data_IF_183434296556
#
_entry.id   IF_183434296556
#
_cell.length_a   1.000
_cell.length_b   1.000
_cell.length_c   1.000
_cell.angle_alpha   90.00
_cell.angle_beta   90.00
_cell.angle_gamma   90.00
#
_symmetry.space_group_name_H-M   'P 1'
#
loop_
_entity.id
_entity.type
_entity.pdbx_description
1 polymer ?
#
# COMPACT_ATOMS: atom_id res chain seq x y z
N UNK A 1 10.95 44.46 -23.87
CA UNK A 1 11.51 42.99 -24.06
C UNK A 1 10.47 42.66 -22.68
N UNK A 2 9.96 41.77 -22.81
CA UNK A 2 9.08 41.25 -21.53
C UNK A 2 9.64 40.11 -21.36
N UNK A 3 10.01 39.34 -19.80
CA UNK A 3 10.06 38.25 -19.42
C UNK A 3 11.13 37.21 -19.49
N UNK A 4 11.62 36.72 -18.69
CA UNK A 4 10.68 35.88 -17.71
C UNK A 4 11.74 36.01 -16.14
N UNK A 5 11.91 36.24 -15.15
CA UNK A 5 12.04 36.31 -13.62
C UNK A 5 11.72 34.72 -13.07
N UNK A 6 11.61 33.68 -13.90
CA UNK A 6 11.02 32.68 -13.46
C UNK A 6 11.86 31.64 -13.17
N UNK A 7 13.39 31.79 -13.29
CA UNK A 7 14.36 30.84 -13.00
C UNK A 7 14.56 29.96 -11.37
N UNK A 8 14.32 30.88 -10.79
CA UNK A 8 14.91 30.37 -9.39
C UNK A 8 14.18 28.98 -8.74
N UNK A 9 12.81 28.71 -9.04
CA UNK A 9 12.18 27.21 -8.35
C UNK A 9 12.85 26.18 -8.98
N UNK A 10 13.37 25.97 -10.53
CA UNK A 10 13.49 25.06 -11.48
C UNK A 10 15.44 24.57 -11.15
N UNK A 11 15.90 25.74 -10.82
CA UNK A 11 17.27 25.53 -10.39
C UNK A 11 17.52 24.96 -9.37
N UNK A 12 16.78 25.27 -8.31
CA UNK A 12 17.07 24.15 -6.85
C UNK A 12 16.45 22.93 -7.10
N UNK A 13 15.01 22.82 -7.61
CA UNK A 13 14.89 21.58 -7.71
C UNK A 13 16.16 20.51 -8.64
N UNK A 14 16.59 20.99 -9.41
CA UNK A 14 18.09 20.74 -10.19
C UNK A 14 18.92 20.62 -9.31
N UNK A 15 19.40 21.66 -8.38
CA UNK A 15 20.39 21.45 -7.60
C UNK A 15 20.24 20.11 -6.28
N UNK A 16 18.96 19.92 -6.06
CA UNK A 16 18.66 18.52 -5.54
C UNK A 16 18.83 17.76 -5.55
N UNK A 17 18.43 17.51 -7.43
CA UNK A 17 18.28 16.40 -7.85
C UNK A 17 20.01 15.84 -8.16
N UNK A 18 20.94 16.70 -8.30
CA UNK A 18 21.99 16.83 -8.23
C UNK A 18 23.13 16.04 -6.94
N UNK A 19 22.10 16.93 -5.89
CA UNK A 19 23.23 16.08 -4.79
C UNK A 19 22.46 14.93 -4.23
N UNK A 20 21.06 14.60 -4.42
CA UNK A 20 21.14 13.14 -4.37
C UNK A 20 21.57 12.30 -5.23
N UNK A 21 21.99 12.48 -6.96
CA UNK A 21 22.77 11.65 -7.43
C UNK A 21 24.04 11.74 -6.80
N UNK A 22 25.31 12.65 -6.37
CA UNK A 22 26.21 12.40 -6.33
C UNK A 22 26.26 11.19 -4.37
N UNK A 23 24.88 11.83 -4.18
CA UNK A 23 25.11 10.79 -2.74
C UNK A 23 24.51 9.42 -3.08
N UNK A 24 24.02 8.98 -3.78
CA UNK A 24 23.38 7.56 -4.18
C UNK A 24 24.66 6.70 -5.11
N UNK A 25 25.87 7.73 -5.61
CA UNK A 25 27.05 7.41 -6.27
C UNK A 25 28.08 7.10 -4.79
N UNK A 26 28.04 7.41 -3.89
CA UNK A 26 28.79 7.31 -3.01
C UNK A 26 27.90 5.91 -1.83
N UNK A 27 27.10 5.64 -1.92
CA UNK A 27 26.79 4.99 -1.43
C UNK A 27 27.06 3.41 -1.93
N UNK A 28 27.02 3.15 -3.52
CA UNK A 28 27.75 2.01 -3.94
C UNK A 28 28.85 1.09 -3.29
N UNK A 29 30.08 2.39 -2.92
CA UNK A 29 31.17 1.89 -2.33
C UNK A 29 30.73 1.28 -0.79
N UNK A 30 29.86 1.22 -0.34
CA UNK A 30 29.69 1.30 1.39
C UNK A 30 28.82 -0.29 1.76
N UNK A 31 28.57 -1.04 0.42
CA UNK A 31 27.93 -2.26 1.04
C UNK A 31 26.43 -2.55 1.92
N UNK A 32 26.53 -1.42 2.73
CA UNK A 32 26.05 -1.73 3.78
C UNK A 32 24.28 -0.90 4.14
N UNK A 33 24.00 -0.30 2.88
CA UNK A 33 22.44 0.57 2.70
C UNK A 33 22.13 -0.09 1.23
N UNK A 34 20.75 -0.19 1.76
CA UNK A 34 19.88 -0.83 0.05
C UNK A 34 18.86 0.19 0.30
N UNK A 35 18.83 1.03 -0.77
CA UNK A 35 18.18 2.26 -1.25
C UNK A 35 16.34 1.40 -2.03
N UNK A 36 15.92 1.63 -1.62
CA UNK A 36 14.22 1.36 -2.09
C UNK A 36 13.35 3.16 -2.43
N UNK A 37 12.91 3.05 -3.68
CA UNK A 37 12.60 4.11 -4.19
C UNK A 37 11.36 3.67 -4.96
N UNK A 38 9.88 4.43 -4.63
CA UNK A 38 8.73 4.05 -5.17
C UNK A 38 7.58 5.01 -5.85
N UNK A 39 7.28 4.63 -7.26
CA UNK A 39 7.04 5.98 -7.95
C UNK A 39 5.49 5.45 -8.63
N UNK A 40 4.73 6.02 -8.57
CA UNK A 40 3.12 5.92 -9.55
C UNK A 40 3.47 6.28 -10.71
N UNK A 41 4.34 7.25 -10.88
CA UNK A 41 4.44 7.23 -12.41
C UNK A 41 5.72 7.45 -12.97
N UNK A 42 6.38 5.82 -13.26
CA UNK A 42 7.95 5.74 -13.83
C UNK A 42 8.02 6.83 -15.07
N UNK A 43 7.83 7.01 -15.78
CA UNK A 43 8.02 7.58 -16.77
C UNK A 43 8.02 9.13 -16.72
N UNK A 44 7.99 9.76 -15.57
CA UNK A 44 8.36 10.74 -15.03
C UNK A 44 9.77 11.31 -14.23
N UNK A 45 10.34 9.36 -14.28
CA UNK A 45 11.99 10.05 -13.69
C UNK A 45 12.72 10.37 -14.53
N UNK A 46 14.27 10.82 -14.12
CA UNK A 46 15.16 11.65 -14.66
C UNK A 46 15.79 10.19 -14.84
N UNK A 47 16.31 10.03 -16.15
CA UNK A 47 16.91 8.62 -16.76
C UNK A 47 17.93 8.94 -16.10
N UNK A 48 18.95 10.21 -15.59
CA UNK A 48 20.02 10.15 -14.43
C UNK A 48 19.61 8.89 -13.56
N UNK A 49 18.72 8.89 -12.83
CA UNK A 49 18.56 8.14 -11.49
C UNK A 49 18.79 6.60 -11.79
N UNK A 50 18.07 6.32 -13.27
CA UNK A 50 18.36 4.68 -13.61
C UNK A 50 19.45 4.07 -14.19
N UNK A 51 20.46 4.78 -14.31
CA UNK A 51 21.74 4.62 -14.33
C UNK A 51 22.31 3.04 -13.58
N UNK A 52 23.32 2.52 -14.27
CA UNK A 52 23.68 1.21 -13.13
C UNK A 52 24.34 2.17 -12.18
N UNK A 53 24.78 1.55 -10.64
CA UNK A 53 24.69 2.14 -9.34
C UNK A 53 24.19 2.85 -8.66
N UNK A 54 22.84 2.76 -9.54
CA UNK A 54 21.77 4.12 -9.05
C UNK A 54 20.35 3.25 -8.69
N UNK A 55 19.34 3.45 -9.38
CA UNK A 55 18.37 3.05 -9.32
C UNK A 55 18.21 1.62 -10.70
N UNK A 56 19.03 0.80 -10.45
CA UNK A 56 19.12 -0.41 -11.30
C UNK A 56 18.18 -1.51 -11.72
N UNK A 57 17.47 -1.67 -10.23
CA UNK A 57 16.44 -2.60 -10.53
C UNK A 57 15.04 -1.91 -10.69
N UNK A 58 14.68 -2.07 -11.62
CA UNK A 58 12.97 -1.55 -11.49
C UNK A 58 11.83 -2.73 -11.33
N UNK A 59 11.46 -2.60 -10.18
CA UNK A 59 9.93 -4.00 -9.68
C UNK A 59 8.76 -3.08 -10.24
N UNK A 60 8.19 -3.57 -11.33
CA UNK A 60 6.42 -3.30 -11.31
C UNK A 60 5.80 -4.26 -10.41
N UNK A 61 5.00 -3.39 -9.22
CA UNK A 61 4.21 -3.99 -8.55
C UNK A 61 2.79 -4.30 -9.29
N UNK A 62 2.19 -5.23 -9.86
CA UNK A 62 0.67 -4.78 -10.54
C UNK A 62 -0.32 -4.86 -9.50
N UNK A 63 -1.46 -4.35 -10.21
CA UNK A 63 -2.98 -4.81 -9.19
C UNK A 63 -2.77 -6.36 -8.85
N UNK A 64 -4.09 -6.35 -7.81
CA UNK A 64 -4.42 -7.72 -7.04
C UNK A 64 -4.73 -8.50 -8.06
N UNK A 65 -4.01 -9.46 -8.41
CA UNK A 65 -4.55 -10.62 -9.00
C UNK A 65 -5.71 -11.63 -7.92
N UNK A 66 -6.54 -12.41 -8.91
CA UNK A 66 -7.39 -13.26 -8.23
C UNK A 66 -6.85 -13.94 -6.72
N UNK A 67 -5.76 -14.51 -7.19
CA UNK A 67 -5.14 -14.52 -6.11
C UNK A 67 -4.41 -14.10 -4.82
N UNK A 68 -3.50 -12.93 -5.03
CA UNK A 68 -3.46 -12.40 -4.07
C UNK A 68 -4.79 -11.69 -3.14
N UNK A 69 -5.79 -11.56 -4.08
CA UNK A 69 -7.25 -10.69 -3.53
C UNK A 69 -7.49 -12.01 -2.72
N UNK A 70 -7.84 -12.83 -2.91
CA UNK A 70 -7.87 -14.68 -1.73
C UNK A 70 -7.38 -14.08 -0.78
N UNK A 71 -5.95 -14.15 -0.95
CA UNK A 71 -5.34 -14.54 0.27
C UNK A 71 -5.33 -13.47 1.10
N UNK A 72 -5.29 -11.83 0.58
CA UNK A 72 -5.95 -10.49 1.45
C UNK A 72 -6.91 -11.05 2.29
N UNK A 73 -7.69 -11.42 1.28
CA UNK A 73 -9.46 -11.67 1.99
C UNK A 73 -9.20 -13.13 3.09
N UNK A 74 -8.81 -13.94 3.03
CA UNK A 74 -8.75 -14.56 3.86
C UNK A 74 -7.77 -14.48 5.36
N UNK A 75 -6.23 -13.97 5.18
CA UNK A 75 -5.68 -12.85 6.31
C UNK A 75 -6.68 -12.07 6.74
N UNK A 76 -7.69 -11.30 6.58
CA UNK A 76 -8.37 -10.51 6.99
C UNK A 76 -9.09 -11.33 8.07
N UNK A 77 -9.92 -12.50 6.81
CA UNK A 77 -11.10 -12.94 8.06
C UNK A 77 -11.12 -13.48 8.96
N UNK A 78 -9.55 -14.28 8.78
CA UNK A 78 -9.09 -15.35 9.37
C UNK A 78 -8.26 -14.76 11.34
N UNK A 79 -8.68 -13.29 10.91
CA UNK A 79 -8.10 -12.76 12.45
C UNK A 79 -9.19 -12.03 12.92
N UNK A 80 -10.51 -12.55 12.53
CA UNK A 80 -11.68 -11.58 13.12
C UNK A 80 -12.62 -13.08 13.15
N UNK A 81 -12.42 -13.94 13.08
CA UNK A 81 -13.64 -15.05 12.95
C UNK A 81 -12.45 -15.49 13.46
N UNK A 82 -13.23 -16.79 14.35
CA UNK A 82 -12.57 -17.98 14.52
C UNK A 82 -12.77 -19.17 13.50
N UNK A 83 -11.61 -19.13 13.05
CA UNK A 83 -11.24 -19.98 11.87
C UNK A 83 -11.42 -21.59 12.17
N UNK A 84 -11.60 -21.40 13.15
CA UNK A 84 -11.46 -23.94 13.25
C UNK A 84 -13.27 -23.70 12.97
N UNK A 85 -14.47 -22.92 13.65
CA UNK A 85 -15.47 -23.13 13.64
C UNK A 85 -15.74 -23.08 11.57
N UNK A 86 -15.63 -21.99 11.49
CA UNK A 86 -16.19 -21.51 10.09
C UNK A 86 -14.97 -21.61 8.91
N UNK A 87 -14.01 -21.82 8.99
CA UNK A 87 -12.92 -22.29 7.59
C UNK A 87 -13.75 -22.41 6.83
N UNK A 88 -14.59 -23.60 6.05
CA UNK A 88 -15.19 -23.24 4.97
C UNK A 88 -16.09 -22.43 4.73
N UNK A 89 -16.56 -21.50 5.36
CA UNK A 89 -17.40 -19.96 4.68
C UNK A 89 -16.47 -19.17 5.00
N UNK A 90 -15.28 -19.08 5.49
CA UNK A 90 -13.89 -17.71 5.68
C UNK A 90 -13.46 -18.01 4.06
N UNK A 91 -13.19 -19.88 3.52
CA UNK A 91 -12.40 -19.32 2.19
C UNK A 91 -13.92 -19.33 1.52
N UNK A 92 -14.96 -20.03 1.00
CA UNK A 92 -16.22 -19.36 0.07
C UNK A 92 -16.32 -17.68 -0.07
N UNK A 93 -15.96 -17.29 1.36
CA UNK A 93 -16.38 -15.39 1.45
C UNK A 93 -14.90 -15.03 0.70
N UNK A 94 -13.70 -15.39 1.25
CA UNK A 94 -12.99 -14.96 0.54
C UNK A 94 -12.73 -14.84 -1.00
N UNK A 95 -12.96 -16.30 -1.64
CA UNK A 95 -13.51 -16.50 -2.82
C UNK A 95 -14.22 -15.91 -3.64
N UNK A 96 -15.08 -15.61 -2.89
CA UNK A 96 -16.58 -14.62 -3.52
C UNK A 96 -15.19 -13.22 -3.48
N UNK A 97 -14.88 -12.50 -2.46
CA UNK A 97 -14.32 -11.15 -2.47
C UNK A 97 -13.41 -11.05 -3.77
N UNK A 98 -12.71 -12.10 -3.94
CA UNK A 98 -11.29 -12.15 -4.75
C UNK A 98 -12.25 -12.05 -6.59
N UNK A 99 -13.14 -13.04 -6.48
CA UNK A 99 -14.01 -12.79 -8.03
C UNK A 99 -14.17 -11.66 -8.60
N UNK A 100 -14.72 -10.94 -7.36
CA UNK A 100 -15.08 -8.74 -7.73
C UNK A 100 -14.10 -7.92 -7.42
N UNK A 101 -13.21 -8.09 -6.96
CA UNK A 101 -11.67 -7.58 -6.02
C UNK A 101 -10.75 -7.58 -7.43
N UNK A 102 -10.50 -8.78 -8.14
CA UNK A 102 -9.73 -8.88 -8.99
C UNK A 102 -9.20 -7.19 -10.02
N UNK A 103 -8.53 -6.62 -9.88
CA UNK A 103 -7.76 -5.42 -10.50
C UNK A 103 -7.58 -4.71 -10.14
N UNK A 104 -8.24 -4.56 -8.21
CA UNK A 104 -8.53 -3.66 -7.59
C UNK A 104 -7.09 -3.01 -6.91
N UNK A 105 -6.72 -2.15 -6.46
CA UNK A 105 -5.94 -1.94 -5.87
C UNK A 105 -5.95 -2.48 -4.48
N UNK A 106 -4.20 -3.15 -3.85
CA UNK A 106 -4.27 -3.18 -2.00
C UNK A 106 -5.46 -2.26 -1.17
N UNK A 107 -5.10 -1.23 -1.35
CA UNK A 107 -5.80 -0.16 -0.17
C UNK A 107 -6.90 0.04 -0.51
N UNK A 108 -7.68 -0.46 -1.90
CA UNK A 108 -9.03 -0.22 -2.26
C UNK A 108 -9.85 -1.35 -1.85
N UNK A 109 -9.32 -3.13 -1.41
CA UNK A 109 -9.91 -3.67 -0.96
C UNK A 109 -9.85 -3.45 0.82
N UNK A 110 -8.49 -3.41 1.08
CA UNK A 110 -8.47 -2.93 2.44
C UNK A 110 -9.55 -2.27 2.97
N UNK A 111 -9.99 -1.09 2.35
CA UNK A 111 -10.86 0.06 2.46
C UNK A 111 -12.37 -0.71 2.49
N UNK A 112 -12.55 -1.23 1.58
CA UNK A 112 -13.78 -2.41 1.63
C UNK A 112 -13.56 -3.16 2.53
N UNK A 113 -13.18 -4.07 2.91
CA UNK A 113 -13.19 -5.00 4.19
C UNK A 113 -13.17 -4.08 5.36
N UNK A 114 -12.62 -2.85 5.55
CA UNK A 114 -12.70 -2.25 6.63
C UNK A 114 -14.41 -2.07 7.33
N UNK A 115 -14.99 -1.35 5.74
CA UNK A 115 -16.22 -0.70 5.99
C UNK A 115 -17.20 -2.17 5.93
N UNK A 116 -16.75 -3.35 5.39
CA UNK A 116 -17.87 -4.28 5.50
C UNK A 116 -17.27 -4.91 6.84
N UNK A 117 -16.75 -4.68 7.77
CA UNK A 117 -16.39 -5.19 9.33
C UNK A 117 -17.36 -4.24 10.21
N UNK A 118 -16.53 -2.65 9.76
CA UNK A 118 -17.47 -1.71 10.91
C UNK A 118 -19.08 -1.66 10.57
N UNK A 119 -19.51 -1.84 9.10
CA UNK A 119 -20.92 -2.19 9.11
C UNK A 119 -21.42 -2.98 10.13
N UNK A 120 -20.62 -4.24 10.22
CA UNK A 120 -21.29 -5.40 10.78
C UNK A 120 -21.55 -5.35 12.33
N UNK A 121 -20.31 -4.62 13.05
CA UNK A 121 -20.17 -3.80 14.33
C UNK A 121 -21.09 -3.26 14.52
N UNK A 122 -21.45 -2.59 13.77
CA UNK A 122 -22.99 -1.48 14.04
C UNK A 122 -24.10 -2.07 13.88
N UNK A 123 -24.45 -3.21 13.02
CA UNK A 123 -25.82 -3.91 12.96
C UNK A 123 -25.54 -4.70 14.37
N UNK A 124 -24.48 -5.69 14.62
CA UNK A 124 -24.54 -5.91 15.72
C UNK A 124 -24.65 -5.40 17.24
N UNK A 125 -24.30 -4.06 17.12
CA UNK A 125 -24.71 -3.03 18.14
C UNK A 125 -26.43 -2.74 18.33
N UNK A 126 -26.82 -2.77 17.81
CA UNK A 126 -28.12 -2.84 17.33
C UNK A 126 -29.37 -3.58 17.84
N UNK A 127 -28.39 -5.33 17.85
CA UNK A 127 -29.07 -6.20 18.78
C UNK A 127 -28.55 -6.23 20.27
N UNK A 128 -29.79 -5.16 20.89
CA UNK A 128 -29.47 -5.22 22.55
C UNK A 128 -29.18 -6.76 22.94
N UNK A 129 -28.00 -6.81 23.70
CA UNK A 129 -28.04 -7.04 25.22
C UNK A 129 -26.25 -7.17 25.68
N UNK A 130 -26.08 -6.74 26.64
CA UNK A 130 -25.63 -6.34 28.19
C UNK A 130 -24.11 -7.31 27.71
N UNK A 131 -23.18 -7.17 27.92
CA UNK A 131 -21.89 -7.64 28.83
C UNK A 131 -20.94 -8.38 27.90
N UNK A 132 -19.64 -7.49 27.47
CA UNK A 132 -18.65 -8.02 27.65
C UNK A 132 -18.60 -8.65 25.78
N UNK A 133 -17.78 -7.93 24.72
CA UNK A 133 -16.50 -8.55 24.27
C UNK A 133 -16.12 -7.20 23.47
N UNK A 134 -14.79 -6.55 24.04
CA UNK A 134 -14.29 -5.27 23.39
C UNK A 134 -13.42 -6.23 22.26
N UNK A 135 -13.66 -6.03 20.71
CA UNK A 135 -12.66 -6.50 19.96
C UNK A 135 -11.89 -4.99 19.62
N UNK A 136 -10.58 -5.49 20.20
CA UNK A 136 -9.64 -4.49 20.17
C UNK A 136 -8.89 -4.40 18.62
N UNK A 137 -9.48 -3.71 17.56
CA UNK A 137 -9.11 -3.49 16.62
C UNK A 137 -7.31 -2.44 16.79
N UNK A 138 -6.58 -3.46 16.27
CA UNK A 138 -5.02 -2.39 16.58
C UNK A 138 -5.14 -1.01 16.26
N UNK A 139 -4.66 -0.33 16.94
CA UNK A 139 -4.31 1.22 16.85
C UNK A 139 -3.84 1.79 15.52
N UNK A 140 -2.88 1.03 15.04
CA UNK A 140 -1.90 1.13 13.96
C UNK A 140 -3.35 0.97 12.80
N UNK A 141 -4.45 0.27 12.25
CA UNK A 141 -5.09 0.59 11.61
C UNK A 141 -6.36 1.64 11.25
N UNK A 142 -6.12 2.71 12.27
CA UNK A 142 -7.22 3.86 12.52
C UNK A 142 -5.96 4.89 12.00
N UNK A 143 -4.69 4.89 11.60
CA UNK A 143 -4.09 6.23 11.67
C UNK A 143 -3.18 6.16 10.03
N UNK A 144 -3.90 6.48 9.23
CA UNK A 144 -3.37 7.07 8.03
C UNK A 144 -4.72 7.24 6.90
N UNK A 145 -4.58 9.06 7.22
CA UNK A 145 -5.77 9.98 5.99
C UNK A 145 -4.78 10.00 5.79
#
# INVERSE_FOLDING_TARGET
>A
MSSDNNGGGVDISRRMLAALLCELDGLSDGGRVLVIAATAVPNKLDSALLRQGRFETLQYVPPLSYGASCEMALDFFERFIDATEYRDKVKNLAALVATRSEGSTPASLRAFLRVLLEKQLELSKGTAWTGQSFLCLPPHWLGTL
#
